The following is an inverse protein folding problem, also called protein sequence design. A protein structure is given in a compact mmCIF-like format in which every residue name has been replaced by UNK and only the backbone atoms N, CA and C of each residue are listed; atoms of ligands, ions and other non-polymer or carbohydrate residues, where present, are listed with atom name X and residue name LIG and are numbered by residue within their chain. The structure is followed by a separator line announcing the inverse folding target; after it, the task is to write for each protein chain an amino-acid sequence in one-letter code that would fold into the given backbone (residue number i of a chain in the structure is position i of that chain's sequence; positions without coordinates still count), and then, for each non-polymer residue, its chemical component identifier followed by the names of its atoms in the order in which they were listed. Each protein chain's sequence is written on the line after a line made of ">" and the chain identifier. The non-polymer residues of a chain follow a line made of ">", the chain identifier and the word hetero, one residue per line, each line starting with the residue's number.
data_IF_650156862695
#
_entry.id   IF_650156862695
#
_cell.length_a   1.000
_cell.length_b   1.000
_cell.length_c   1.000
_cell.angle_alpha   90.00
_cell.angle_beta   90.00
_cell.angle_gamma   90.00
#
_symmetry.space_group_name_H-M   'P 1'
#
loop_
_entity.id
_entity.type
_entity.pdbx_description
1 polymer ?
#
# COMPACT_ATOMS: atom_id res chain seq x y z
N UNK A 1 23.03 -9.50 -17.44
CA UNK A 1 21.80 -9.74 -18.80
C UNK A 1 20.40 -10.39 -18.30
N UNK A 2 20.05 -10.62 -16.95
CA UNK A 2 19.27 -11.12 -15.89
C UNK A 2 17.87 -9.82 -15.27
N UNK A 3 18.91 -8.30 -15.39
CA UNK A 3 17.83 -7.22 -14.90
C UNK A 3 17.24 -6.58 -16.38
N UNK A 4 17.94 -6.54 -17.30
CA UNK A 4 17.95 -6.13 -18.79
C UNK A 4 16.49 -6.78 -18.94
N UNK A 5 16.25 -8.11 -19.02
CA UNK A 5 15.47 -9.19 -19.30
C UNK A 5 14.03 -8.86 -18.52
N UNK A 6 14.42 -8.90 -17.55
CA UNK A 6 13.14 -8.49 -16.36
C UNK A 6 12.49 -6.90 -16.23
N UNK A 7 13.52 -6.27 -16.81
CA UNK A 7 13.06 -5.04 -17.10
C UNK A 7 12.21 -4.70 -17.86
N UNK A 8 12.48 -5.40 -19.52
CA UNK A 8 11.76 -5.72 -20.48
C UNK A 8 10.63 -6.48 -20.56
N UNK A 9 10.49 -7.65 -19.76
CA UNK A 9 8.98 -7.78 -19.69
C UNK A 9 8.08 -7.70 -18.47
N UNK A 10 8.37 -6.66 -17.50
CA UNK A 10 7.82 -5.89 -16.79
C UNK A 10 7.00 -4.47 -17.77
N UNK A 11 8.18 -4.20 -18.99
CA UNK A 11 7.34 -2.93 -19.56
C UNK A 11 6.11 -3.77 -20.55
N UNK A 12 5.81 -5.40 -20.78
CA UNK A 12 4.75 -5.50 -21.47
C UNK A 12 3.84 -5.87 -20.51
N UNK A 13 3.82 -6.11 -18.95
CA UNK A 13 2.80 -6.68 -17.76
C UNK A 13 2.10 -4.95 -17.55
N UNK A 14 3.19 -3.90 -17.91
CA UNK A 14 2.61 -2.67 -17.28
C UNK A 14 0.96 -2.35 -18.31
N UNK A 15 0.06 -2.09 -16.93
CA UNK A 15 -1.26 -1.24 -17.74
C UNK A 15 -0.99 -0.11 -18.50
N UNK A 16 -2.09 0.12 -19.47
CA UNK A 16 -1.26 1.42 -19.89
C UNK A 16 -1.34 2.16 -19.23
N UNK A 17 0.59 3.02 -19.19
CA UNK A 17 0.72 3.64 -18.39
C UNK A 17 -0.57 4.98 -18.73
N UNK A 18 -0.85 5.82 -17.53
CA UNK A 18 -1.95 7.01 -17.79
C UNK A 18 -1.30 7.81 -18.66
N UNK A 19 -1.66 8.11 -19.96
CA UNK A 19 -1.05 9.23 -21.02
C UNK A 19 -1.66 10.08 -21.14
N UNK A 20 -1.00 11.64 -20.37
CA UNK A 20 -2.07 12.92 -20.57
C UNK A 20 -1.68 13.33 -21.98
N UNK A 21 -3.09 13.93 -22.72
CA UNK A 21 -2.64 14.89 -23.47
C UNK A 21 -2.10 16.17 -23.25
N UNK A 22 -1.98 16.48 -22.21
CA UNK A 22 -1.45 17.52 -22.24
C UNK A 22 -1.05 17.82 -20.72
N UNK A 23 0.27 18.65 -20.40
CA UNK A 23 0.76 18.83 -19.27
C UNK A 23 -0.44 19.43 -18.02
N UNK A 24 -0.93 19.93 -18.79
CA UNK A 24 -2.39 21.18 -17.85
C UNK A 24 -2.81 19.59 -17.20
N UNK A 25 -3.16 18.62 -18.24
CA UNK A 25 -4.49 17.43 -17.24
C UNK A 25 -3.55 16.55 -16.66
N UNK A 26 -1.76 15.90 -16.98
CA UNK A 26 -1.06 15.78 -15.70
C UNK A 26 -1.06 16.72 -14.00
N UNK A 27 -1.09 17.72 -14.83
CA UNK A 27 -0.89 18.98 -13.15
C UNK A 27 -2.12 19.02 -12.45
N UNK A 28 -3.20 18.59 -13.65
CA UNK A 28 -4.74 18.68 -12.77
C UNK A 28 -4.23 17.19 -12.16
N UNK A 29 -4.12 16.44 -12.70
CA UNK A 29 -4.64 14.63 -11.74
C UNK A 29 -3.33 14.99 -11.12
N UNK A 30 -2.18 15.72 -10.66
CA UNK A 30 -1.51 15.21 -9.68
C UNK A 30 -2.37 16.20 -8.74
N UNK A 31 -2.64 17.04 -8.91
CA UNK A 31 -3.43 18.29 -7.78
C UNK A 31 -4.67 17.55 -7.24
N UNK A 32 -5.57 17.40 -7.98
CA UNK A 32 -6.56 16.27 -7.75
C UNK A 32 -5.78 14.57 -6.77
N UNK A 33 -5.21 13.79 -7.19
CA UNK A 33 -4.32 13.20 -6.63
C UNK A 33 -3.77 13.56 -5.16
N UNK A 34 -3.11 14.59 -4.64
CA UNK A 34 -2.81 15.64 -3.86
C UNK A 34 -3.89 15.80 -2.81
N UNK A 35 -4.89 16.34 -3.31
CA UNK A 35 -5.89 17.26 -2.69
C UNK A 35 -7.23 15.68 -2.27
N UNK A 36 -7.11 15.07 -2.65
CA UNK A 36 -7.58 13.31 -2.60
C UNK A 36 -6.99 12.35 -1.69
N UNK A 37 -5.57 12.87 -1.50
CA UNK A 37 -5.01 11.87 -0.50
C UNK A 37 -5.29 12.77 0.91
N UNK A 38 -4.96 11.62 2.06
CA UNK A 38 -5.05 12.02 3.37
C UNK A 38 -3.93 10.80 4.17
N UNK A 39 -3.47 11.65 5.07
CA UNK A 39 -2.37 11.10 6.48
C UNK A 39 -2.81 10.28 7.13
N UNK A 40 -3.37 9.35 7.54
CA UNK A 40 -4.19 9.01 8.88
C UNK A 40 -3.33 8.27 9.56
N UNK A 41 -3.35 8.33 10.72
CA UNK A 41 -2.70 7.75 12.04
C UNK A 41 -3.45 6.72 13.11
N UNK A 42 -3.27 4.98 12.94
CA UNK A 42 -3.96 4.49 13.48
C UNK A 42 -3.26 4.21 14.95
N UNK A 43 -3.87 4.04 15.69
CA UNK A 43 -3.54 3.37 17.24
C UNK A 43 -3.24 2.21 17.12
N UNK A 44 -2.02 1.53 17.59
CA UNK A 44 -1.71 0.13 17.60
C UNK A 44 -3.08 -1.00 17.91
N UNK A 45 -3.34 -0.11 18.51
CA UNK A 45 -5.22 -1.50 19.31
C UNK A 45 -5.51 -1.44 18.19
N UNK A 46 -6.11 -0.01 17.62
CA UNK A 46 -7.34 -0.13 16.62
C UNK A 46 -6.57 -0.62 15.06
N UNK A 47 -5.09 -1.08 14.75
CA UNK A 47 -5.12 -1.52 13.83
C UNK A 47 -5.24 -2.99 13.21
N UNK A 48 -6.33 -3.20 12.84
CA UNK A 48 -6.93 -4.40 12.50
C UNK A 48 -6.77 -4.78 10.86
N UNK A 49 -5.78 -4.97 10.37
CA UNK A 49 -5.91 -5.45 8.90
C UNK A 49 -6.63 -6.87 8.77
N UNK A 50 -7.66 -6.99 7.47
CA UNK A 50 -8.65 -7.47 7.61
C UNK A 50 -8.28 -8.58 6.86
N UNK A 51 -8.38 -9.79 6.33
CA UNK A 51 -7.97 -10.90 5.54
C UNK A 51 -7.95 -10.61 3.80
N UNK A 52 -8.12 -9.82 3.49
CA UNK A 52 -8.91 -9.08 2.40
C UNK A 52 -7.87 -7.85 2.03
N UNK A 53 -6.75 -7.42 2.96
CA UNK A 53 -5.46 -6.63 3.46
C UNK A 53 -6.28 -5.46 3.21
N UNK A 54 -7.69 -5.02 3.33
CA UNK A 54 -8.19 -4.04 4.32
C UNK A 54 -8.41 -3.68 5.44
N UNK A 55 -8.11 -1.97 5.62
CA UNK A 55 -7.84 -1.43 6.67
C UNK A 55 -9.23 -0.80 7.21
N UNK A 56 -9.64 -0.73 8.36
CA UNK A 56 -11.14 0.22 8.51
C UNK A 56 -10.51 1.73 9.11
N UNK A 57 -10.30 2.67 8.65
CA UNK A 57 -10.05 3.95 8.68
C UNK A 57 -11.51 4.60 9.21
N UNK A 58 -11.43 5.69 9.84
CA UNK A 58 -12.44 6.16 10.23
C UNK A 58 -13.72 6.76 9.02
N UNK A 59 -12.98 6.79 8.00
CA UNK A 59 -14.23 7.42 6.86
C UNK A 59 -14.19 6.35 5.65
N UNK A 60 -13.59 5.29 6.06
CA UNK A 60 -13.56 4.32 5.06
C UNK A 60 -13.25 3.07 5.53
N UNK A 61 -14.25 1.86 5.75
CA UNK A 61 -14.41 0.77 6.41
C UNK A 61 -13.67 -0.33 5.71
N UNK A 62 -13.73 -0.11 4.52
CA UNK A 62 -12.87 -1.03 3.37
C UNK A 62 -11.76 -0.33 2.96
N UNK A 63 -11.15 0.38 3.27
CA UNK A 63 -9.78 0.97 2.79
C UNK A 63 -8.32 -0.21 2.52
N UNK A 64 -8.23 -0.33 0.92
CA UNK A 64 -7.49 -1.12 0.34
C UNK A 64 -6.13 -0.02 0.84
N UNK A 65 -5.00 -0.52 1.12
CA UNK A 65 -3.68 -0.33 1.23
C UNK A 65 -2.52 0.20 -0.16
N UNK A 66 -2.62 1.38 -0.46
CA UNK A 66 -1.33 1.21 -1.67
C UNK A 66 -0.40 1.24 -1.30
N UNK A 67 0.34 0.99 -2.25
CA UNK A 67 2.01 0.28 -2.15
C UNK A 67 2.67 0.93 -1.58
N UNK A 68 2.47 2.21 -0.90
CA UNK A 68 3.08 3.02 0.14
C UNK A 68 3.17 2.50 1.21
N UNK A 69 1.69 2.24 1.86
CA UNK A 69 1.34 1.93 3.02
C UNK A 69 1.47 0.27 3.03
N UNK A 70 1.54 -0.48 2.32
CA UNK A 70 1.90 -1.42 2.22
C UNK A 70 2.99 -2.02 2.29
N UNK A 71 4.24 -1.20 1.25
CA UNK A 71 5.60 -1.29 1.72
C UNK A 71 6.09 -1.15 3.32
N UNK A 72 5.17 0.00 3.42
CA UNK A 72 6.02 0.86 4.88
C UNK A 72 5.21 -0.48 6.08
N UNK A 73 4.57 -1.65 6.03
CA UNK A 73 3.88 -2.74 7.02
C UNK A 73 4.90 -3.52 6.98
N UNK A 74 5.43 -4.10 5.23
CA UNK A 74 5.86 -5.28 5.34
C UNK A 74 7.39 -4.82 6.21
N UNK A 75 7.61 -3.75 5.78
CA UNK A 75 9.21 -3.26 6.40
C UNK A 75 8.96 -3.23 8.31
N UNK A 76 7.54 -2.78 8.56
CA UNK A 76 7.59 -2.92 10.22
C UNK A 76 7.52 -4.12 10.44
N UNK A 77 6.41 -5.35 9.85
CA UNK A 77 6.67 -6.42 9.99
C UNK A 77 7.83 -7.43 9.98
N UNK A 78 9.06 -6.70 9.12
CA UNK A 78 10.23 -7.58 8.69
C UNK A 78 10.16 -8.42 7.66
N UNK A 79 9.09 -8.34 7.07
CA UNK A 79 8.62 -9.62 6.05
C UNK A 79 8.70 -8.67 4.31
N UNK A 80 9.38 -9.23 3.85
CA UNK A 80 9.62 -8.96 2.38
C UNK A 80 8.51 -8.70 1.49
N UNK A 81 8.19 -7.37 1.09
CA UNK A 81 7.19 -7.60 -0.48
C UNK A 81 6.89 -8.47 -1.48
N UNK A 82 8.17 -8.66 -1.85
CA UNK A 82 8.36 -9.63 -2.72
C UNK A 82 7.77 -10.88 -2.88
N UNK A 83 7.45 -11.66 -1.16
CA UNK A 83 7.07 -12.58 -0.60
C UNK A 83 6.10 -12.37 0.02
N UNK A 84 4.89 -11.63 0.22
CA UNK A 84 4.06 -11.62 0.10
C UNK A 84 2.87 -10.98 -0.88
N UNK A 85 3.72 -10.73 -1.77
CA UNK A 85 2.75 -10.35 -3.03
C UNK A 85 2.91 -11.74 -3.98
N UNK A 86 3.44 -12.51 -3.81
CA UNK A 86 3.16 -13.98 -4.46
C UNK A 86 2.30 -15.14 -3.14
N UNK A 87 1.78 -14.44 -2.26
CA UNK A 87 0.80 -15.05 -1.10
C UNK A 87 -0.84 -14.87 -1.37
N UNK A 88 -1.21 -15.61 -1.20
CA UNK A 88 -3.15 -15.05 -1.32
C UNK A 88 -2.92 -14.41 -0.19
N UNK A 89 -4.15 -13.52 -0.02
CA UNK A 89 -4.49 -12.32 0.73
C UNK A 89 -4.47 -12.16 1.88
N UNK A 90 -4.96 -13.66 1.83
CA UNK A 90 -5.30 -14.49 3.31
C UNK A 90 -3.60 -14.66 4.11
N UNK A 91 -3.02 -15.21 3.08
CA UNK A 91 -2.08 -15.57 4.30
C UNK A 91 -0.67 -14.37 4.28
N UNK A 92 -1.12 -13.73 3.46
CA UNK A 92 -0.26 -12.10 3.46
C UNK A 92 -0.68 -11.36 4.24
N UNK A 93 -2.22 -11.37 4.56
CA UNK A 93 -2.93 -10.39 6.04
C UNK A 93 -2.04 -11.22 7.02
N UNK A 94 -2.43 -12.86 7.20
CA UNK A 94 -1.91 -13.63 8.57
C UNK A 94 -0.24 -13.50 8.66
N UNK A 95 0.00 -13.27 8.32
CA UNK A 95 1.44 -13.01 8.18
C UNK A 95 2.14 -12.11 8.45
N UNK A 96 1.25 -10.83 8.20
CA UNK A 96 1.16 -9.21 8.78
C UNK A 96 0.83 -9.11 9.90
N UNK A 97 -0.52 -9.88 10.25
CA UNK A 97 -1.14 -9.94 11.26
C UNK A 97 -0.02 -10.31 12.52
N UNK A 98 0.82 -11.67 12.22
CA UNK A 98 1.20 -12.42 13.43
C UNK A 98 2.86 -11.79 13.64
N UNK A 99 3.42 -10.75 12.57
CA UNK A 99 4.48 -10.17 12.46
C UNK A 99 4.71 -8.41 13.12
N UNK A 100 3.82 -8.39 12.78
CA UNK A 100 3.70 -6.47 12.71
C UNK A 100 3.94 -6.63 14.93
N UNK A 101 4.81 -5.42 15.15
CA UNK A 101 5.29 -5.27 16.64
C UNK A 101 3.66 -4.45 16.99
N UNK A 102 3.14 -5.61 17.61
CA UNK A 102 2.45 -4.75 19.23
C UNK A 102 2.76 -4.54 20.49
N UNK A 103 3.58 -3.65 20.67
CA UNK A 103 4.00 -2.75 21.85
C UNK A 103 2.83 -2.19 22.07
N UNK A 104 2.01 -2.78 23.33
CA UNK A 104 1.17 -1.92 24.08
C UNK A 104 1.57 -0.54 24.83
N UNK A 105 1.22 0.24 24.08
CA UNK A 105 1.60 2.01 24.05
C UNK A 105 2.56 2.20 22.85
N UNK A 106 2.97 1.68 22.14
CA UNK A 106 3.31 1.81 20.88
C UNK A 106 3.34 3.39 19.93
N UNK A 107 4.05 3.00 18.80
CA UNK A 107 3.90 4.42 18.11
C UNK A 107 2.69 4.29 17.04
N UNK A 108 1.63 5.24 16.51
CA UNK A 108 0.87 5.30 15.80
C UNK A 108 1.33 4.22 14.64
N UNK A 109 0.57 3.94 14.10
CA UNK A 109 1.15 3.38 12.14
C UNK A 109 0.43 4.70 11.49
N UNK A 110 1.50 5.04 10.90
CA UNK A 110 1.03 6.23 9.64
C UNK A 110 0.34 5.24 8.21
N UNK A 111 -0.61 5.40 8.05
CA UNK A 111 -1.33 5.12 6.38
C UNK A 111 -1.67 5.98 5.58
N UNK A 112 -0.59 6.36 4.96
CA UNK A 112 -1.42 7.33 3.45
C UNK A 112 -2.31 6.79 2.28
N UNK A 113 -3.66 6.97 2.34
CA UNK A 113 -5.18 7.32 1.90
C UNK A 113 -4.57 8.16 0.56
N UNK A 114 -5.05 7.35 -0.86
CA UNK A 114 -5.14 8.27 -2.16
C UNK A 114 -6.76 7.85 -2.46
N UNK A 115 -7.10 8.85 -3.22
CA UNK A 115 -8.40 8.62 -3.53
C UNK A 115 -8.46 8.20 -4.78
#
# INVERSE_FOLDING_TARGET
>A
MATLMKAHEELFRRTPDESFGSFEELLGRCRAVRDESGDHWVPPDDFKLTHDLTLPLEDNPDYRLNDWSFSQLCRLAGVSKDTLNRLSPKTAGKALEETLPYPPGGKPYQVLSTG
#
